data_IF_065031579537
#
_entry.id   IF_065031579537
#
_cell.length_a   1.000
_cell.length_b   1.000
_cell.length_c   1.000
_cell.angle_alpha   90.00
_cell.angle_beta   90.00
_cell.angle_gamma   90.00
#
_symmetry.space_group_name_H-M   'P 1'
#
loop_
_entity.id
_entity.type
_entity.pdbx_description
1 polymer ?
#
# COMPACT_ATOMS: atom_id res chain seq x y z
N UNK A 1 4.22 19.53 -7.79
CA UNK A 1 3.30 18.69 -9.02
C UNK A 1 3.87 17.53 -9.03
N UNK A 2 3.21 16.44 -9.81
CA UNK A 2 3.60 15.19 -10.13
C UNK A 2 4.44 15.31 -11.45
N UNK A 3 5.90 15.27 -11.97
CA UNK A 3 6.12 15.69 -12.93
C UNK A 3 6.30 14.46 -13.85
N UNK A 4 5.59 13.20 -13.55
CA UNK A 4 6.87 12.26 -14.54
C UNK A 4 4.67 11.32 -15.09
N UNK A 5 4.75 10.99 -15.74
CA UNK A 5 3.37 10.31 -16.31
C UNK A 5 3.54 9.27 -14.95
N UNK A 6 4.60 8.07 -14.57
CA UNK A 6 4.46 7.27 -13.93
C UNK A 6 4.05 7.65 -12.25
N UNK A 7 4.47 8.86 -11.78
CA UNK A 7 4.07 9.23 -10.73
C UNK A 7 2.18 9.60 -10.48
N UNK A 8 1.89 10.17 -11.73
CA UNK A 8 0.30 10.23 -12.23
C UNK A 8 0.05 9.40 -12.02
N UNK A 9 0.44 8.17 -12.58
CA UNK A 9 -0.35 7.01 -12.70
C UNK A 9 -0.50 6.07 -11.19
N UNK A 10 0.70 6.43 -10.47
CA UNK A 10 1.30 5.84 -9.44
C UNK A 10 0.16 6.71 -8.53
N UNK A 11 0.03 7.73 -8.03
CA UNK A 11 -1.28 8.91 -7.10
C UNK A 11 -2.51 8.04 -7.61
N UNK A 12 -3.10 7.89 -9.35
CA UNK A 12 -4.08 7.71 -9.29
C UNK A 12 -4.56 6.34 -8.58
N UNK A 13 -3.75 5.43 -8.83
CA UNK A 13 -4.51 3.75 -8.46
C UNK A 13 -3.74 3.90 -6.80
N UNK A 14 -2.97 4.27 -6.50
CA UNK A 14 -2.84 4.90 -5.13
C UNK A 14 -4.08 5.34 -4.04
N UNK A 15 -4.63 6.16 -4.72
CA UNK A 15 -5.85 7.00 -4.14
C UNK A 15 -7.09 6.25 -4.78
N UNK A 16 -7.63 5.15 -5.39
CA UNK A 16 -8.47 4.64 -5.81
C UNK A 16 -8.17 3.17 -4.47
N UNK A 17 -6.57 3.13 -4.61
CA UNK A 17 -7.12 1.80 -3.57
C UNK A 17 -7.17 2.05 -2.06
N UNK A 18 -6.99 3.02 -1.98
CA UNK A 18 -7.44 3.44 -0.29
C UNK A 18 -8.84 4.28 -0.35
N UNK A 19 -9.63 4.56 -1.76
CA UNK A 19 -11.07 4.56 -1.70
C UNK A 19 -11.73 3.33 -1.72
N UNK A 20 -11.60 2.01 -0.89
CA UNK A 20 -11.80 0.80 -1.14
C UNK A 20 -12.11 0.29 -2.75
N UNK A 21 -11.20 0.62 -3.34
CA UNK A 21 -11.42 0.14 -5.18
C UNK A 21 -10.05 -0.91 -5.29
N UNK A 22 -10.13 -1.65 -4.59
CA UNK A 22 -9.42 -2.81 -3.97
C UNK A 22 -9.26 -3.71 -5.21
N UNK A 23 -9.49 -3.93 -6.39
CA UNK A 23 -9.78 -5.08 -7.43
C UNK A 23 -9.19 -4.25 -8.57
N UNK A 24 -8.35 -4.84 -8.91
CA UNK A 24 -7.68 -4.44 -10.23
C UNK A 24 -8.19 -4.23 -11.35
N UNK A 25 -9.10 -5.14 -11.66
CA UNK A 25 -9.94 -5.13 -12.68
C UNK A 25 -10.67 -3.90 -12.82
N UNK A 26 -11.52 -3.59 -11.65
CA UNK A 26 -12.20 -2.68 -11.10
C UNK A 26 -11.62 -1.02 -11.60
N UNK A 27 -9.83 -1.13 -11.34
CA UNK A 27 -9.00 -0.05 -11.57
C UNK A 27 -9.08 0.00 -13.09
N UNK A 28 -8.87 -0.51 -14.08
CA UNK A 28 -8.82 -0.89 -15.36
C UNK A 28 -9.59 -0.30 -15.72
N UNK A 29 -10.65 -0.66 -15.63
CA UNK A 29 -12.12 -0.13 -15.92
C UNK A 29 -12.38 1.59 -15.71
N UNK A 30 -11.81 1.82 -14.48
CA UNK A 30 -11.88 3.54 -14.49
C UNK A 30 -10.99 4.17 -15.03
N UNK A 31 -9.90 3.98 -14.96
CA UNK A 31 -8.82 4.41 -15.37
C UNK A 31 -7.95 4.59 -17.00
N UNK A 32 -8.38 3.31 -17.62
CA UNK A 32 -8.29 2.61 -19.13
C UNK A 32 -6.19 2.14 -18.78
N UNK A 33 -5.93 2.03 -17.88
CA UNK A 33 -4.27 1.79 -17.51
C UNK A 33 -3.99 0.59 -18.58
N UNK A 34 -2.60 0.28 -18.92
CA UNK A 34 -2.30 -0.76 -19.08
C UNK A 34 -2.61 -1.54 -17.90
N UNK A 35 -2.73 -3.04 -18.03
CA UNK A 35 -2.92 -4.53 -17.07
C UNK A 35 -1.80 -4.45 -16.27
N UNK A 36 -0.31 -4.52 -17.25
CA UNK A 36 0.64 -4.34 -16.32
C UNK A 36 1.24 -3.48 -15.55
N UNK A 37 1.30 -2.30 -15.80
CA UNK A 37 0.99 -1.01 -15.29
C UNK A 37 0.17 -0.82 -13.61
N UNK A 38 -1.05 -1.54 -13.73
CA UNK A 38 -2.01 -1.36 -12.68
C UNK A 38 -1.33 -2.27 -11.77
N UNK A 39 -1.18 -3.96 -11.85
CA UNK A 39 -0.71 -4.58 -11.70
C UNK A 39 0.38 -4.39 -10.60
N UNK A 40 1.16 -3.78 -11.51
CA UNK A 40 2.54 -3.80 -10.44
C UNK A 40 2.70 -2.36 -9.86
N UNK A 41 1.95 -1.46 -9.65
CA UNK A 41 1.32 -0.60 -9.03
C UNK A 41 0.46 -0.96 -7.57
N UNK A 42 -0.46 -2.23 -7.71
CA UNK A 42 -1.18 -3.02 -6.97
C UNK A 42 -0.01 -3.65 -6.25
N UNK A 43 0.86 -4.66 -6.42
CA UNK A 43 1.49 -5.39 -6.13
C UNK A 43 2.65 -4.58 -5.16
N UNK A 44 3.08 -3.70 -5.18
CA UNK A 44 3.72 -2.65 -4.60
C UNK A 44 2.86 -2.34 -3.22
N UNK A 45 1.83 -1.93 -3.60
CA UNK A 45 0.76 -0.74 -2.39
C UNK A 45 1.13 -2.71 -1.39
N UNK A 46 0.26 -3.55 -2.01
CA UNK A 46 0.40 -4.64 -1.08
C UNK A 46 1.39 -4.77 -0.25
N UNK A 47 2.65 -5.04 -0.65
CA UNK A 47 3.67 -4.96 -0.52
C UNK A 47 4.42 -3.69 0.65
N UNK A 48 3.98 -2.42 0.77
CA UNK A 48 3.99 -1.33 1.48
C UNK A 48 2.62 -1.34 3.01
N UNK A 49 1.59 -2.53 2.46
CA UNK A 49 0.40 -2.41 3.67
C UNK A 49 0.62 -3.90 4.34
N UNK A 50 1.69 -4.36 3.64
CA UNK A 50 2.33 -6.31 4.06
C UNK A 50 3.41 -5.55 5.23
N UNK A 51 4.33 -4.15 4.82
CA UNK A 51 5.07 -3.52 5.90
C UNK A 51 4.10 -3.29 7.51
N UNK A 52 3.18 -3.73 7.95
CA UNK A 52 2.33 -3.93 9.13
C UNK A 52 3.85 -4.29 9.81
N UNK A 53 4.48 -3.51 10.35
CA UNK A 53 5.29 -4.12 11.87
C UNK A 53 5.50 -5.18 12.23
N UNK A 54 6.54 -5.85 11.35
CA UNK A 54 7.31 -7.14 12.35
C UNK A 54 7.41 -6.43 13.57
N UNK A 55 6.83 -6.81 14.76
CA UNK A 55 7.84 -6.65 16.08
C UNK A 55 9.29 -6.29 16.15
N UNK A 56 10.02 -5.49 15.93
CA UNK A 56 11.03 -5.41 15.65
C UNK A 56 11.85 -6.34 16.97
N UNK A 57 12.54 -7.11 16.55
CA UNK A 57 13.00 -8.09 18.05
C UNK A 57 14.28 -7.38 18.76
N UNK A 58 14.03 -7.08 19.64
CA UNK A 58 15.02 -5.81 20.17
C UNK A 58 14.61 -4.70 20.99
N UNK A 59 13.74 -4.65 21.45
CA UNK A 59 12.90 -4.08 22.48
C UNK A 59 11.99 -5.14 23.46
N UNK A 60 13.40 -4.81 24.65
CA UNK A 60 12.84 -5.70 25.85
C UNK A 60 11.21 -5.04 25.84
N UNK A 61 10.20 -6.13 26.29
CA UNK A 61 9.27 -5.60 27.19
C UNK A 61 9.32 -5.53 28.66
N UNK A 62 9.48 -4.36 28.94
CA UNK A 62 10.16 -4.64 30.31
C UNK A 62 8.62 -4.84 31.00
N UNK A 63 8.51 -6.13 31.82
CA UNK A 63 7.71 -6.51 32.73
C UNK A 63 7.77 -6.01 34.18
N UNK A 64 7.54 -4.49 34.48
CA UNK A 64 7.07 -4.18 35.82
C UNK A 64 6.30 -4.91 36.87
N UNK A 65 6.92 -5.53 37.77
CA UNK A 65 6.10 -6.29 38.43
C UNK A 65 4.63 -5.84 39.35
N UNK A 66 3.84 -6.07 38.70
CA UNK A 66 2.56 -5.74 40.14
C UNK A 66 3.23 -6.26 41.17
N UNK A 67 3.21 -4.89 41.85
CA UNK A 67 3.33 -5.18 43.51
C UNK A 67 2.04 -4.96 44.16
N UNK A 68 1.54 -6.31 44.52
CA UNK A 68 0.59 -6.67 45.27
C UNK A 68 1.02 -6.12 46.87
#
# INVERSE_FOLDING_TARGET
APTSVFEIRWLTVKKLWFNNVQKPAKIIKITGYPKSTVYDIVNRLKEMENVKHLPCPGHPLLLIPNKH
#
